data_IF_988114297781
#
_entry.id   IF_988114297781
#
_cell.length_a   1.000
_cell.length_b   1.000
_cell.length_c   1.000
_cell.angle_alpha   90.00
_cell.angle_beta   90.00
_cell.angle_gamma   90.00
#
_symmetry.space_group_name_H-M   'P 1'
#
loop_
_entity.id
_entity.type
_entity.pdbx_description
1 polymer ?
#
# COMPACT_ATOMS: atom_id res chain seq x y z
N UNK A 1 -27.23 -15.84 -27.52
CA UNK A 1 -26.40 -14.94 -27.61
C UNK A 1 -25.64 -14.99 -26.06
N UNK A 2 -24.33 -14.83 -26.07
CA UNK A 2 -23.39 -15.05 -24.58
C UNK A 2 -23.62 -13.33 -23.76
N UNK A 3 -24.30 -13.80 -22.88
CA UNK A 3 -24.34 -11.99 -22.46
C UNK A 3 -22.94 -12.21 -21.82
N UNK A 4 -22.31 -11.77 -23.15
CA UNK A 4 -20.58 -11.07 -22.47
C UNK A 4 -20.86 -9.97 -21.22
N UNK A 5 -20.29 -10.69 -19.98
CA UNK A 5 -20.56 -9.62 -18.85
C UNK A 5 -19.14 -8.70 -19.33
N UNK A 6 -19.24 -7.48 -19.77
CA UNK A 6 -18.95 -6.25 -19.97
C UNK A 6 -18.33 -5.79 -18.33
N UNK A 7 -17.13 -6.70 -18.16
CA UNK A 7 -16.83 -6.22 -17.27
C UNK A 7 -16.16 -4.92 -16.95
N UNK A 8 -16.61 -3.41 -16.77
CA UNK A 8 -16.29 -2.13 -16.36
C UNK A 8 -14.69 -2.54 -15.83
N UNK A 9 -13.67 -1.39 -16.81
CA UNK A 9 -12.32 -2.02 -16.27
C UNK A 9 -11.99 -1.39 -14.91
N UNK A 10 -11.36 -2.45 -14.70
CA UNK A 10 -11.14 -2.52 -13.13
C UNK A 10 -9.61 -1.88 -12.72
N UNK A 11 -9.32 -1.44 -12.09
CA UNK A 11 -7.77 -1.37 -11.80
C UNK A 11 -6.94 -2.73 -11.68
N UNK A 12 -6.58 -3.09 -12.27
CA UNK A 12 -5.81 -4.72 -12.59
C UNK A 12 -4.60 -4.66 -11.22
N UNK A 13 -4.11 -3.60 -11.16
CA UNK A 13 -2.72 -3.52 -11.07
C UNK A 13 -2.62 -2.04 -10.31
N UNK A 14 -1.50 -2.20 -9.03
CA UNK A 14 -1.22 -1.01 -8.40
C UNK A 14 0.38 -1.53 -8.40
N UNK A 15 1.34 -0.70 -8.33
CA UNK A 15 2.49 -0.15 -8.36
C UNK A 15 2.94 0.66 -7.48
N UNK A 16 3.13 0.55 -6.40
CA UNK A 16 4.18 1.41 -5.14
C UNK A 16 5.07 1.20 -4.44
N UNK A 17 5.85 2.33 -4.97
CA UNK A 17 7.62 2.36 -5.04
C UNK A 17 7.70 3.60 -3.59
N UNK A 18 8.90 3.54 -3.36
CA UNK A 18 9.69 4.73 -2.42
C UNK A 18 10.32 4.47 -1.36
N UNK A 19 10.41 5.64 -0.59
CA UNK A 19 11.42 5.31 0.42
C UNK A 19 10.76 5.32 2.04
N UNK A 20 11.55 4.91 2.68
CA UNK A 20 11.32 5.10 4.47
C UNK A 20 12.54 5.91 4.69
N UNK A 21 11.49 7.06 5.95
CA UNK A 21 12.85 7.32 7.24
C UNK A 21 11.83 7.21 8.08
N UNK A 22 12.73 7.18 9.06
CA UNK A 22 12.00 7.68 10.50
C UNK A 22 13.13 8.76 11.12
N UNK A 23 11.43 9.72 11.87
CA UNK A 23 11.75 10.37 12.15
C UNK A 23 12.79 11.03 13.43
N UNK A 24 12.74 9.84 14.62
CA UNK A 24 14.12 9.44 15.40
C UNK A 24 15.65 9.40 15.01
N UNK A 25 15.47 8.12 14.32
CA UNK A 25 16.68 7.12 14.56
C UNK A 25 16.79 7.22 12.92
N UNK A 26 18.06 6.90 12.44
CA UNK A 26 18.49 6.18 11.30
C UNK A 26 18.41 4.98 10.52
N UNK A 27 18.00 4.11 11.69
CA UNK A 27 18.21 2.51 11.77
C UNK A 27 17.03 2.03 12.54
N UNK A 28 15.90 2.31 12.30
CA UNK A 28 14.55 1.84 12.56
C UNK A 28 14.62 0.25 12.07
N UNK A 29 14.08 -0.99 12.82
CA UNK A 29 13.85 -2.48 11.62
C UNK A 29 11.98 -2.05 11.78
N UNK A 30 11.83 -2.08 10.27
CA UNK A 30 10.43 -1.95 9.94
C UNK A 30 10.61 -3.80 9.59
N UNK A 31 9.63 -4.31 10.56
CA UNK A 31 8.98 -5.78 10.52
C UNK A 31 8.37 -6.30 9.96
N UNK A 32 7.43 -5.16 9.24
CA UNK A 32 6.54 -5.83 8.36
C UNK A 32 5.64 -4.35 7.32
N UNK A 33 5.33 -4.90 6.19
CA UNK A 33 4.96 -4.18 5.39
C UNK A 33 3.57 -4.58 4.58
N UNK A 34 2.20 -4.05 4.85
CA UNK A 34 1.15 -4.28 4.10
C UNK A 34 0.41 -3.62 3.78
N UNK A 35 -0.08 -3.95 2.15
CA UNK A 35 -1.31 -3.38 1.58
C UNK A 35 -2.28 -3.54 1.53
N UNK A 36 -3.41 -2.69 1.87
CA UNK A 36 -4.34 -2.57 1.96
C UNK A 36 -5.73 -2.11 1.11
N UNK A 37 -6.84 -2.23 0.74
CA UNK A 37 -8.18 -1.88 -0.17
C UNK A 37 -8.81 -1.76 1.12
N UNK A 38 -9.73 0.02 0.89
CA UNK A 38 -10.71 0.37 1.14
C UNK A 38 -11.51 0.88 0.49
N UNK A 39 -12.79 -0.02 0.61
CA UNK A 39 -14.02 0.77 0.01
C UNK A 39 -15.16 1.18 1.01
N UNK A 40 -15.82 2.07 0.59
CA UNK A 40 -16.70 2.95 1.00
C UNK A 40 -17.84 2.23 2.36
N UNK A 41 -17.62 0.55 1.69
CA UNK A 41 -18.48 -1.08 2.45
C UNK A 41 -18.17 -1.41 3.00
N UNK A 42 -16.45 -1.98 2.68
CA UNK A 42 -15.62 -3.14 3.15
C UNK A 42 -13.81 -2.54 3.02
N UNK A 43 -13.64 -2.89 4.50
CA UNK A 43 -11.89 -3.18 3.97
C UNK A 43 -11.55 -4.54 4.01
N UNK A 44 -10.87 -4.37 3.02
CA UNK A 44 -10.16 -5.98 2.47
C UNK A 44 -9.36 -5.99 2.24
N UNK A 45 -8.10 -6.89 2.81
CA UNK A 45 -7.00 -7.30 2.66
C UNK A 45 -6.86 -8.16 1.41
N UNK A 46 -5.91 -7.43 0.44
CA UNK A 46 -5.04 -7.51 -0.70
C UNK A 46 -4.44 -8.83 -1.11
N UNK A 47 -5.09 -10.42 -0.72
CA UNK A 47 -3.84 -11.58 -1.91
C UNK A 47 -4.23 -11.58 -3.20
N UNK A 48 -3.25 -11.14 -4.30
CA UNK A 48 -2.06 -10.97 -4.37
C UNK A 48 -0.99 -9.80 -3.82
N UNK A 49 -0.40 -9.63 -3.34
CA UNK A 49 0.40 -8.56 -3.28
C UNK A 49 2.35 -8.98 -2.89
N UNK A 50 2.83 -8.39 -3.69
CA UNK A 50 5.01 -8.67 -3.85
C UNK A 50 5.02 -7.71 -2.72
N UNK A 51 5.35 -7.88 -2.01
CA UNK A 51 6.69 -7.00 -1.45
C UNK A 51 8.16 -6.54 -1.08
N UNK A 52 8.72 -6.51 -1.41
CA UNK A 52 10.15 -6.22 -1.42
C UNK A 52 10.40 -4.66 -0.88
N UNK A 53 11.24 -5.26 0.45
CA UNK A 53 11.76 -4.18 1.63
C UNK A 53 13.06 -4.38 1.26
N UNK A 54 13.89 -3.06 0.88
CA UNK A 54 15.44 -2.86 1.44
C UNK A 54 15.83 -2.19 2.16
N UNK A 55 16.04 -3.03 3.17
CA UNK A 55 16.79 -2.14 4.76
C UNK A 55 17.89 -2.40 4.65
N UNK A 56 19.32 -2.54 3.62
CA UNK A 56 20.65 -2.58 3.79
C UNK A 56 21.26 -1.40 4.15
N UNK A 57 20.53 -0.03 3.63
CA UNK A 57 20.85 1.40 3.51
C UNK A 57 20.25 2.37 3.45
N UNK A 58 20.22 3.17 4.45
CA UNK A 58 19.15 3.97 5.04
C UNK A 58 19.15 5.20 3.78
N UNK A 59 18.17 5.73 3.42
CA UNK A 59 16.69 5.74 3.75
C UNK A 59 16.19 4.22 2.93
N UNK A 60 15.40 3.53 3.58
CA UNK A 60 14.83 1.97 3.48
C UNK A 60 14.33 2.34 2.26
N UNK A 61 14.24 1.19 0.96
CA UNK A 61 13.47 0.81 -0.23
C UNK A 61 12.32 0.63 0.11
N UNK A 62 11.00 0.82 -0.81
CA UNK A 62 9.97 -0.40 -0.29
C UNK A 62 9.59 -0.54 -2.27
N UNK A 63 8.77 -1.70 -2.51
CA UNK A 63 8.45 -1.72 -3.77
C UNK A 63 7.26 -2.71 -3.30
N UNK A 64 5.90 -2.35 -3.62
CA UNK A 64 4.89 -3.05 -3.67
C UNK A 64 3.86 -3.29 -4.95
N UNK A 65 3.66 -4.28 -5.43
CA UNK A 65 3.23 -4.46 -6.62
C UNK A 65 1.71 -5.81 -5.88
N UNK A 66 0.56 -5.22 -6.19
CA UNK A 66 -0.47 -6.12 -6.06
C UNK A 66 -1.92 -5.56 -7.36
N UNK A 67 -2.80 -6.77 -6.89
CA UNK A 67 -3.91 -6.93 -8.06
C UNK A 67 -4.65 -6.06 -6.79
N UNK A 68 -5.58 -4.85 -7.35
CA UNK A 68 -6.66 -4.58 -6.91
C UNK A 68 -7.84 -5.62 -6.75
N UNK A 69 -8.84 -5.82 -5.89
CA UNK A 69 -10.11 -6.35 -6.34
C UNK A 69 -11.17 -5.43 -7.20
N UNK A 70 -11.10 -4.75 -7.30
CA UNK A 70 -12.16 -3.83 -8.19
C UNK A 70 -13.59 -4.08 -8.54
N UNK A 71 -14.52 -4.34 -6.60
CA UNK A 71 -15.26 -4.99 -7.33
C UNK A 71 -16.34 -3.36 -7.25
N UNK A 72 -17.03 -3.67 -8.37
CA UNK A 72 -18.64 -3.19 -8.88
C UNK A 72 -19.78 -2.99 -7.39
N UNK A 73 -20.07 -2.41 -6.92
CA UNK A 73 -20.47 -0.96 -8.15
C UNK A 73 -19.94 0.34 -7.29
N UNK A 74 -18.95 0.38 -6.70
CA UNK A 74 -18.15 1.32 -5.87
C UNK A 74 -17.08 1.67 -6.31
N UNK A 75 -16.81 2.93 -7.06
CA UNK A 75 -15.60 3.38 -7.97
C UNK A 75 -14.69 4.38 -7.11
N UNK A 76 -15.33 4.16 -5.90
CA UNK A 76 -14.17 4.91 -4.66
C UNK A 76 -13.47 3.75 -3.36
N UNK A 77 -12.24 3.68 -3.75
CA UNK A 77 -11.41 2.63 -3.24
C UNK A 77 -10.24 3.99 -2.82
N UNK A 78 -10.05 3.58 -1.47
CA UNK A 78 -8.61 4.23 -0.83
C UNK A 78 -7.08 3.19 -0.36
N UNK A 79 -6.28 3.49 -0.61
CA UNK A 79 -5.08 2.38 -0.31
C UNK A 79 -4.70 2.75 0.50
N UNK A 80 -4.06 1.79 1.61
CA UNK A 80 -3.40 2.28 3.10
C UNK A 80 -2.39 1.22 3.09
N UNK A 81 -1.42 1.83 3.61
CA UNK A 81 -0.26 0.60 3.89
C UNK A 81 -0.27 0.59 5.62
N UNK A 82 -0.63 -0.73 6.12
CA UNK A 82 -0.03 -1.10 7.43
C UNK A 82 1.05 -1.05 7.51
N UNK A 83 2.33 -0.60 8.14
CA UNK A 83 3.45 -0.55 8.71
C UNK A 83 3.59 -0.86 10.22
N UNK A 84 4.66 -2.11 10.61
CA UNK A 84 5.04 -2.48 11.66
C UNK A 84 6.19 -2.08 11.91
N UNK A 85 7.04 -1.15 12.51
CA UNK A 85 7.93 -1.15 12.85
C UNK A 85 8.37 -0.54 14.40
N UNK A 86 9.68 -0.42 14.68
CA UNK A 86 10.12 0.20 16.01
C UNK A 86 10.58 2.08 15.71
N UNK A 87 10.84 2.51 14.91
CA UNK A 87 10.94 4.64 14.73
C UNK A 87 9.70 4.63 16.02
N UNK A 88 11.04 4.91 16.75
CA UNK A 88 10.29 5.50 18.16
C UNK A 88 11.56 6.36 18.94
N UNK A 89 10.87 7.05 19.91
CA UNK A 89 12.15 7.46 21.03
C UNK A 89 12.86 6.41 21.45
N UNK A 90 12.11 5.63 21.83
CA UNK A 90 12.60 4.09 22.79
C UNK A 90 12.43 2.83 22.00
N UNK A 91 12.41 2.62 20.52
CA UNK A 91 12.73 1.83 20.25
C UNK A 91 11.27 0.64 20.58
N UNK A 92 10.31 0.90 20.79
CA UNK A 92 9.29 0.72 20.91
C UNK A 92 8.44 0.12 19.79
N UNK A 93 8.00 -0.85 19.30
CA UNK A 93 7.28 -1.43 17.92
C UNK A 93 5.31 -0.86 18.08
N UNK A 94 5.38 -0.43 16.90
CA UNK A 94 3.74 0.10 16.85
C UNK A 94 3.69 -0.14 15.01
N UNK A 95 2.46 0.13 15.21
CA UNK A 95 1.55 0.08 13.94
C UNK A 95 0.98 1.28 13.51
N UNK A 96 1.80 1.69 12.39
CA UNK A 96 1.61 3.13 11.70
C UNK A 96 0.90 2.75 10.60
N UNK A 97 -0.61 3.57 10.06
CA UNK A 97 -1.59 3.59 9.02
C UNK A 97 -0.77 4.46 8.00
N UNK A 98 -0.32 4.83 6.31
CA UNK A 98 -0.27 5.53 5.64
C UNK A 98 -1.13 5.50 4.84
N UNK A 99 -2.15 6.35 4.57
CA UNK A 99 -3.11 6.03 3.72
C UNK A 99 -2.29 6.52 2.04
N UNK A 100 -2.43 6.42 1.18
CA UNK A 100 -2.20 7.05 -0.17
C UNK A 100 -3.14 7.45 -0.89
N UNK A 101 -3.44 8.61 -1.72
CA UNK A 101 -3.92 9.60 -2.58
C UNK A 101 -5.30 8.46 -3.09
N UNK A 102 -6.65 9.36 -3.31
CA UNK A 102 -7.35 8.48 -4.02
C UNK A 102 -7.30 8.38 -5.27
N UNK A 103 -7.09 7.36 -5.97
CA UNK A 103 -7.20 7.00 -7.43
C UNK A 103 -8.30 7.11 -7.97
N UNK A 104 -8.27 7.68 -9.31
CA UNK A 104 -9.83 7.14 -10.27
C UNK A 104 -9.39 6.03 -10.88
N UNK A 105 -10.28 5.03 -10.45
CA UNK A 105 -9.51 3.16 -10.22
C UNK A 105 -10.48 3.19 -11.91
N UNK A 106 -9.67 3.49 -12.72
CA UNK A 106 -9.56 2.58 -14.18
C UNK A 106 -8.04 2.34 -14.72
N UNK A 107 -7.32 1.51 -14.77
CA UNK A 107 -6.68 1.29 -15.62
C UNK A 107 -5.25 0.68 -14.59
N UNK A 108 -4.26 0.95 -14.90
CA UNK A 108 -2.80 0.80 -13.95
C UNK A 108 -2.55 1.83 -12.87
N UNK A 109 -2.77 1.84 -11.64
CA UNK A 109 -2.00 2.48 -10.69
C UNK A 109 -0.09 1.82 -10.67
N UNK A 110 0.37 3.74 -10.92
CA UNK A 110 1.88 3.74 -10.32
C UNK A 110 1.99 4.71 -9.38
N UNK A 111 2.60 4.68 -8.49
CA UNK A 111 2.75 5.83 -7.43
C UNK A 111 4.31 5.47 -6.74
N UNK A 112 4.85 6.75 -6.57
CA UNK A 112 6.27 7.07 -6.18
C UNK A 112 5.71 7.73 -4.87
N UNK A 113 5.78 7.08 -3.83
CA UNK A 113 5.56 8.11 -2.58
C UNK A 113 6.35 7.63 -1.19
N UNK A 114 6.97 8.55 -0.62
CA UNK A 114 7.88 8.63 0.29
C UNK A 114 6.99 8.60 1.79
N UNK A 115 7.42 7.55 2.65
CA UNK A 115 6.91 7.27 4.09
C UNK A 115 7.57 7.82 5.52
N UNK A 116 7.25 8.79 5.79
CA UNK A 116 8.22 9.08 7.40
C UNK A 116 7.25 8.27 8.43
N UNK A 117 8.22 7.72 9.25
CA UNK A 117 7.63 7.03 10.00
C UNK A 117 8.03 8.02 11.58
N UNK A 118 7.05 7.77 12.52
CA UNK A 118 6.48 8.47 13.75
C UNK A 118 7.05 8.18 14.64
#
# INVERSE_FOLDING_TARGET
MEHQMMMDPTTDYIHFTGLITCKYHHAPAIQSIVLWEHNILTKEFLPPQEVNLDQTVHPYKYDIKATAFGDYPTFDYEFYVNIVHNCSRWMKSKVQQVSYPRFDTVGNVTCNWNIQLD
#
